data_IF_091277031039
#
_entry.id   IF_091277031039
#
_cell.length_a   1.000
_cell.length_b   1.000
_cell.length_c   1.000
_cell.angle_alpha   90.00
_cell.angle_beta   90.00
_cell.angle_gamma   90.00
#
_symmetry.space_group_name_H-M   'P 1'
#
loop_
_entity.id
_entity.type
_entity.pdbx_description
1 polymer ?
#
# COMPACT_ATOMS: atom_id res chain seq x y z
N UNK A 1 87.11 -33.84 -21.60
CA UNK A 1 85.87 -32.68 -21.40
C UNK A 1 85.54 -32.17 -22.07
N UNK A 2 85.24 -32.69 -23.67
CA UNK A 2 84.58 -32.75 -24.74
C UNK A 2 83.62 -34.05 -24.92
N UNK A 3 83.95 -35.16 -24.74
CA UNK A 3 83.17 -36.10 -24.73
C UNK A 3 82.12 -36.18 -23.77
N UNK A 4 82.39 -35.90 -23.02
CA UNK A 4 81.23 -36.21 -21.85
C UNK A 4 80.17 -35.08 -22.03
N UNK A 5 80.42 -34.31 -22.49
CA UNK A 5 79.68 -33.28 -22.96
C UNK A 5 78.73 -33.48 -24.04
N UNK A 6 79.43 -33.90 -25.13
CA UNK A 6 78.78 -34.50 -26.19
C UNK A 6 77.42 -35.41 -26.00
N UNK A 7 78.13 -36.32 -25.43
CA UNK A 7 77.68 -37.82 -24.56
C UNK A 7 76.24 -37.32 -24.04
N UNK A 8 76.50 -36.25 -23.21
CA UNK A 8 75.45 -35.35 -22.71
C UNK A 8 74.30 -34.83 -23.21
N UNK A 9 74.84 -34.02 -24.09
CA UNK A 9 74.23 -33.23 -25.48
C UNK A 9 73.42 -34.32 -26.32
N UNK A 10 74.01 -35.65 -27.25
CA UNK A 10 73.03 -36.40 -27.67
C UNK A 10 71.95 -37.18 -26.91
N UNK A 11 72.17 -37.52 -25.84
CA UNK A 11 71.09 -37.90 -25.16
C UNK A 11 69.99 -36.87 -24.83
N UNK A 12 70.34 -35.78 -24.23
CA UNK A 12 69.24 -34.37 -24.08
C UNK A 12 68.45 -34.12 -25.81
N UNK A 13 69.17 -34.28 -26.88
CA UNK A 13 68.72 -34.49 -28.11
C UNK A 13 67.68 -35.51 -28.03
N UNK A 14 68.42 -36.74 -27.93
CA UNK A 14 67.02 -37.99 -28.16
C UNK A 14 66.23 -37.90 -27.41
N UNK A 15 66.05 -37.98 -26.11
CA UNK A 15 64.88 -37.56 -25.22
C UNK A 15 63.93 -35.76 -25.18
N UNK A 16 64.39 -35.30 -26.22
CA UNK A 16 63.89 -33.85 -25.71
C UNK A 16 62.52 -34.11 -26.23
N UNK A 17 62.03 -35.01 -26.73
CA UNK A 17 60.33 -34.57 -27.20
C UNK A 17 59.62 -34.78 -25.91
N UNK A 18 60.14 -36.00 -25.00
CA UNK A 18 59.90 -36.30 -24.01
C UNK A 18 59.52 -35.51 -23.03
N UNK A 19 60.73 -34.65 -22.73
CA UNK A 19 60.81 -33.09 -21.63
C UNK A 19 59.85 -32.33 -21.99
N UNK A 20 59.74 -31.93 -23.82
CA UNK A 20 58.58 -31.17 -23.63
C UNK A 20 57.16 -32.02 -23.31
N UNK A 21 57.15 -32.84 -23.72
CA UNK A 21 55.41 -33.64 -23.38
C UNK A 21 54.86 -32.81 -21.90
N UNK A 22 56.33 -33.42 -20.98
CA UNK A 22 55.80 -33.01 -19.49
C UNK A 22 55.37 -31.86 -19.28
N UNK A 23 56.70 -30.69 -19.75
CA UNK A 23 56.30 -29.43 -20.05
C UNK A 23 54.69 -29.16 -20.02
N UNK A 24 54.16 -29.77 -21.19
CA UNK A 24 53.20 -29.06 -21.78
C UNK A 24 51.88 -29.78 -20.73
N UNK A 25 52.35 -30.83 -20.36
CA UNK A 25 51.06 -31.65 -19.63
C UNK A 25 50.90 -30.95 -18.25
N UNK A 26 52.53 -30.61 -17.48
CA UNK A 26 52.05 -30.03 -16.11
C UNK A 26 51.48 -28.60 -16.91
N UNK A 27 51.79 -27.98 -17.73
CA UNK A 27 51.48 -26.66 -17.92
C UNK A 27 50.07 -26.82 -17.95
N UNK A 28 49.17 -27.88 -19.00
CA UNK A 28 47.69 -27.85 -19.09
C UNK A 28 47.49 -28.29 -17.81
N UNK A 29 47.65 -29.14 -17.12
CA UNK A 29 47.56 -29.41 -15.82
C UNK A 29 47.38 -28.31 -14.68
N UNK A 30 47.95 -27.38 -14.74
CA UNK A 30 48.29 -26.10 -13.61
C UNK A 30 47.08 -25.01 -14.46
N UNK A 31 47.10 -25.42 -15.60
CA UNK A 31 46.13 -24.37 -16.34
C UNK A 31 44.06 -24.76 -16.57
N UNK A 32 44.64 -26.10 -16.21
CA UNK A 32 43.06 -26.37 -15.63
C UNK A 32 42.66 -26.25 -14.17
N UNK A 33 43.33 -26.40 -13.45
CA UNK A 33 43.75 -26.17 -12.37
C UNK A 33 43.21 -24.88 -12.28
N UNK A 34 44.02 -23.80 -12.22
CA UNK A 34 43.49 -22.25 -12.32
C UNK A 34 42.36 -22.32 -12.47
N UNK A 35 41.75 -22.57 -13.78
CA UNK A 35 40.24 -22.83 -14.81
C UNK A 35 39.21 -22.55 -13.61
N UNK A 36 39.47 -24.15 -13.21
CA UNK A 36 38.42 -24.77 -12.17
C UNK A 36 38.27 -24.15 -10.68
N UNK A 37 39.49 -23.88 -10.09
CA UNK A 37 39.50 -22.61 -8.67
C UNK A 37 38.86 -21.81 -8.81
N UNK A 38 38.91 -20.98 -10.13
CA UNK A 38 38.18 -19.60 -10.37
C UNK A 38 36.70 -19.86 -10.59
N UNK A 39 36.26 -20.96 -11.37
CA UNK A 39 35.10 -21.08 -11.43
C UNK A 39 34.04 -21.88 -10.30
N UNK A 40 34.99 -22.23 -9.31
CA UNK A 40 34.59 -22.11 -7.93
C UNK A 40 34.12 -21.16 -7.37
N UNK A 41 35.58 -20.00 -7.30
CA UNK A 41 35.37 -18.60 -6.56
C UNK A 41 33.92 -18.25 -7.17
N UNK A 42 33.86 -18.13 -8.56
CA UNK A 42 32.97 -17.66 -8.84
C UNK A 42 31.78 -17.87 -8.69
N UNK A 43 31.43 -18.98 -8.46
CA UNK A 43 30.12 -19.94 -8.41
C UNK A 43 29.75 -19.95 -7.24
N UNK A 44 30.59 -19.60 -6.11
CA UNK A 44 30.80 -19.90 -4.45
C UNK A 44 30.43 -18.28 -4.33
N UNK A 45 30.95 -17.04 -4.86
CA UNK A 45 30.27 -15.36 -4.69
C UNK A 45 29.07 -15.28 -5.33
N UNK A 46 28.59 -15.91 -6.27
CA UNK A 46 27.25 -15.84 -7.26
C UNK A 46 26.47 -16.55 -6.08
N UNK A 47 26.59 -17.52 -5.70
CA UNK A 47 26.12 -18.51 -4.42
C UNK A 47 25.70 -17.71 -3.37
N UNK A 48 26.59 -17.02 -2.76
CA UNK A 48 26.40 -16.02 -1.90
C UNK A 48 25.58 -14.28 -1.81
N UNK A 49 25.83 -14.01 -3.28
CA UNK A 49 25.08 -13.05 -3.80
C UNK A 49 23.34 -13.32 -3.86
N UNK A 50 23.21 -14.73 -4.43
CA UNK A 50 22.03 -15.39 -4.43
C UNK A 50 21.20 -15.10 -3.26
N UNK A 51 21.90 -15.44 -2.31
CA UNK A 51 21.50 -15.92 -0.66
C UNK A 51 21.22 -14.96 -0.15
N UNK A 52 21.84 -13.75 -0.37
CA UNK A 52 21.86 -12.26 0.05
C UNK A 52 20.25 -11.32 -0.28
N UNK A 53 20.50 -11.71 -1.90
CA UNK A 53 19.09 -10.93 -2.70
C UNK A 53 18.02 -11.84 -1.76
N UNK A 54 18.40 -13.21 -2.04
CA UNK A 54 16.99 -13.57 -0.87
C UNK A 54 16.66 -13.26 0.39
N UNK A 55 17.71 -13.22 1.34
CA UNK A 55 17.34 -12.32 2.20
C UNK A 55 16.78 -11.14 2.79
N UNK A 56 17.46 -10.04 1.51
CA UNK A 56 16.62 -9.10 1.39
C UNK A 56 15.28 -9.03 1.11
N UNK A 57 14.87 -10.00 -0.17
CA UNK A 57 13.84 -10.16 -0.16
C UNK A 57 13.09 -10.76 0.97
N UNK A 58 13.24 -11.49 2.19
CA UNK A 58 12.56 -11.75 2.77
C UNK A 58 12.28 -10.71 3.85
N UNK A 59 13.51 -10.11 4.08
CA UNK A 59 13.28 -8.59 4.85
C UNK A 59 12.39 -7.64 4.43
N UNK A 60 12.32 -7.21 3.15
CA UNK A 60 11.11 -6.69 2.33
C UNK A 60 10.14 -7.04 2.34
N UNK A 61 9.64 -8.41 2.35
CA UNK A 61 8.46 -9.02 2.81
C UNK A 61 7.52 -8.73 4.26
N UNK A 62 8.88 -8.83 5.16
CA UNK A 62 8.36 -8.69 6.73
C UNK A 62 7.98 -7.08 6.81
N UNK A 63 8.87 -6.02 6.60
CA UNK A 63 8.48 -5.00 6.39
C UNK A 63 7.22 -4.40 5.48
N UNK A 64 6.82 -5.19 4.70
CA UNK A 64 6.32 -4.67 4.23
C UNK A 64 4.41 -5.32 5.09
N UNK A 65 4.94 -6.64 5.91
CA UNK A 65 3.85 -7.06 6.46
C UNK A 65 3.77 -5.95 7.73
N UNK A 66 4.86 -5.61 8.17
CA UNK A 66 4.78 -4.58 9.43
C UNK A 66 4.09 -3.14 8.92
N UNK A 67 4.15 -3.18 7.74
CA UNK A 67 3.48 -1.81 7.49
C UNK A 67 2.10 -1.76 7.21
N UNK A 68 2.08 -3.13 6.58
CA UNK A 68 0.40 -3.11 6.79
C UNK A 68 -0.27 -3.50 8.33
N UNK A 69 -0.32 -3.96 8.95
CA UNK A 69 -0.33 -3.58 10.39
C UNK A 69 -0.49 -2.51 10.61
N UNK A 70 0.59 -1.75 10.96
CA UNK A 70 0.51 -0.55 10.83
C UNK A 70 -0.48 0.20 10.56
N UNK A 71 -0.59 0.42 9.28
CA UNK A 71 -1.81 0.64 8.38
C UNK A 71 -3.27 0.38 9.16
N UNK A 72 -3.62 -0.74 9.27
CA UNK A 72 -4.62 -1.35 9.82
C UNK A 72 -5.25 -0.71 11.08
N UNK A 73 -3.74 -0.86 12.30
CA UNK A 73 -4.04 -0.06 13.71
C UNK A 73 -4.39 1.62 13.22
N UNK A 74 -3.93 2.04 12.57
CA UNK A 74 -4.14 3.49 12.45
C UNK A 74 -5.22 3.65 11.64
N UNK A 75 -5.71 2.98 10.90
CA UNK A 75 -7.40 2.71 10.81
C UNK A 75 -8.35 2.06 11.58
N UNK A 76 -7.56 1.42 12.10
CA UNK A 76 -8.66 1.03 13.70
C UNK A 76 -9.17 2.21 14.71
N UNK A 77 -7.50 2.88 15.13
CA UNK A 77 -7.60 4.19 15.32
C UNK A 77 -8.17 5.49 15.25
N UNK A 78 -8.28 5.13 13.65
CA UNK A 78 -9.10 6.40 12.90
C UNK A 78 -10.64 6.13 13.15
N UNK A 79 -10.95 4.83 13.04
CA UNK A 79 -12.16 4.63 12.67
C UNK A 79 -12.64 5.06 14.44
N UNK A 80 -11.81 4.21 15.78
CA UNK A 80 -12.88 4.30 16.82
C UNK A 80 -12.83 6.16 17.29
N UNK A 81 -11.60 7.12 16.29
CA UNK A 81 -11.82 8.26 16.86
C UNK A 81 -13.51 8.88 15.76
N UNK A 82 -13.34 8.51 15.23
CA UNK A 82 -14.09 9.31 14.03
C UNK A 82 -15.76 8.93 14.59
N UNK A 83 -16.11 7.92 15.57
CA UNK A 83 -17.03 7.79 16.07
C UNK A 83 -17.20 8.51 17.06
N UNK A 84 -16.83 9.41 17.62
CA UNK A 84 -17.13 10.49 18.84
C UNK A 84 -17.84 11.06 18.35
N UNK A 85 -18.20 11.89 17.18
CA UNK A 85 -19.16 13.19 16.89
C UNK A 85 -20.34 12.54 16.05
N UNK A 86 -20.08 11.51 15.40
CA UNK A 86 -21.24 11.12 14.45
C UNK A 86 -22.36 10.68 14.85
N UNK A 87 -22.52 10.77 16.13
CA UNK A 87 -23.71 10.30 16.98
C UNK A 87 -24.54 11.86 17.27
N UNK A 88 -24.05 13.28 16.91
CA UNK A 88 -24.42 14.26 16.83
C UNK A 88 -24.86 14.80 15.57
N UNK A 89 -24.92 13.85 14.57
CA UNK A 89 -25.25 14.20 12.89
C UNK A 89 -25.97 13.14 12.83
N UNK A 90 -26.21 12.27 13.21
CA UNK A 90 -26.81 11.29 12.60
C UNK A 90 -27.53 10.33 13.70
N UNK A 91 -28.90 9.07 13.28
CA UNK A 91 -29.54 8.77 14.34
C UNK A 91 -28.55 7.21 14.32
N UNK A 92 -28.93 6.38 15.39
CA UNK A 92 -28.53 4.76 15.52
C UNK A 92 -29.02 4.04 14.82
N UNK A 93 -29.86 4.50 13.66
CA UNK A 93 -30.76 3.17 13.11
C UNK A 93 -30.10 3.50 11.51
N UNK A 94 -29.65 1.68 11.29
CA UNK A 94 -29.69 1.15 9.89
C UNK A 94 -30.70 1.67 8.61
N UNK A 95 -30.77 2.05 7.50
CA UNK A 95 -29.64 2.86 7.05
C UNK A 95 -29.26 4.47 7.93
N UNK A 96 -28.12 4.49 7.95
CA UNK A 96 -28.04 6.18 8.86
C UNK A 96 -28.38 6.82 8.37
N UNK A 97 -29.15 8.37 8.81
CA UNK A 97 -29.63 9.04 8.20
C UNK A 97 -29.13 10.68 9.30
N UNK A 98 -29.09 11.57 8.36
CA UNK A 98 -28.79 12.83 8.82
C UNK A 98 -29.72 13.38 10.23
N UNK A 99 -29.68 13.67 11.50
CA UNK A 99 -30.41 14.56 12.06
C UNK A 99 -30.67 15.88 11.75
N UNK A 100 -31.11 16.95 12.93
CA UNK A 100 -31.44 18.23 12.32
C UNK A 100 -29.62 18.83 12.19
N UNK A 101 -29.06 18.71 13.12
CA UNK A 101 -27.88 19.17 13.13
C UNK A 101 -27.13 18.54 12.08
N UNK A 102 -26.77 17.52 11.65
CA UNK A 102 -26.32 16.76 10.67
C UNK A 102 -26.76 17.57 9.22
N UNK A 103 -27.83 17.86 8.86
CA UNK A 103 -28.55 18.49 7.89
C UNK A 103 -28.09 20.13 7.43
N UNK A 104 -28.31 20.70 9.16
CA UNK A 104 -27.75 22.30 9.46
C UNK A 104 -26.38 22.32 9.10
N UNK A 105 -25.64 21.29 9.22
CA UNK A 105 -24.09 21.57 8.97
C UNK A 105 -23.75 21.19 7.38
N UNK A 106 -24.66 20.19 6.95
CA UNK A 106 -24.59 19.90 5.56
C UNK A 106 -25.17 21.29 4.17
N UNK A 107 -25.87 21.80 4.92
CA UNK A 107 -26.17 23.25 4.05
C UNK A 107 -25.37 24.10 4.32
N UNK A 108 -24.96 24.42 5.92
CA UNK A 108 -23.77 25.32 5.93
C UNK A 108 -22.51 25.14 5.73
N UNK A 109 -22.29 24.10 5.18
CA UNK A 109 -20.50 24.08 4.45
C UNK A 109 -20.97 23.82 3.13
N UNK A 110 -21.78 24.40 2.23
CA UNK A 110 -22.72 23.85 0.95
C UNK A 110 -22.88 22.56 0.28
N UNK A 111 -22.75 21.80 1.35
CA UNK A 111 -22.36 20.30 1.13
C UNK A 111 -22.78 19.90 -0.24
N UNK A 112 -24.15 19.56 -0.43
CA UNK A 112 -24.62 19.37 -1.68
C UNK A 112 -24.11 19.95 -3.12
N UNK A 113 -23.62 21.03 -3.13
CA UNK A 113 -22.98 21.43 -4.37
C UNK A 113 -21.47 21.34 -4.42
N UNK A 114 -20.86 20.71 -3.03
CA UNK A 114 -19.62 20.28 -3.00
C UNK A 114 -19.75 18.82 -3.96
N UNK A 115 -20.34 17.97 -3.31
CA UNK A 115 -20.64 16.63 -3.75
C UNK A 115 -21.23 16.52 -5.19
N UNK A 116 -22.16 17.81 -5.71
CA UNK A 116 -22.03 17.37 -6.95
C UNK A 116 -21.50 17.88 -7.60
N UNK A 117 -20.63 18.93 -7.47
CA UNK A 117 -19.52 19.32 -8.57
C UNK A 117 -18.20 18.44 -8.57
N UNK A 118 -18.01 17.32 -7.47
CA UNK A 118 -16.99 16.44 -7.70
C UNK A 118 -17.64 14.92 -7.81
N UNK A 119 -19.16 15.03 -8.01
CA UNK A 119 -19.68 13.69 -8.28
C UNK A 119 -18.72 12.32 -8.96
N UNK A 120 -18.33 12.94 -10.34
CA UNK A 120 -17.48 11.65 -10.92
C UNK A 120 -16.25 11.71 -10.32
N UNK A 121 -15.56 12.29 -9.81
CA UNK A 121 -14.13 12.23 -9.16
C UNK A 121 -14.50 11.02 -7.77
N UNK A 122 -15.32 11.17 -7.10
CA UNK A 122 -15.77 10.62 -5.95
C UNK A 122 -16.42 9.19 -6.09
N UNK A 123 -17.08 9.23 -7.56
CA UNK A 123 -17.84 8.03 -7.78
C UNK A 123 -16.76 6.89 -8.56
N UNK A 124 -15.56 7.54 -9.07
CA UNK A 124 -14.59 6.73 -9.59
C UNK A 124 -13.86 6.02 -8.57
N UNK A 125 -13.66 6.95 -7.27
CA UNK A 125 -12.90 6.49 -6.07
C UNK A 125 -13.67 5.19 -5.44
N UNK A 126 -15.03 5.64 -5.51
CA UNK A 126 -15.68 4.10 -4.93
C UNK A 126 -15.63 3.17 -5.95
N UNK A 127 -15.96 3.42 -7.14
CA UNK A 127 -15.84 2.00 -8.13
C UNK A 127 -14.29 1.39 -7.88
N UNK A 128 -13.03 2.40 -7.38
CA UNK A 128 -12.14 1.23 -7.65
C UNK A 128 -12.19 0.58 -6.12
N UNK A 129 -12.67 0.67 -5.04
CA UNK A 129 -13.10 -0.08 -4.41
C UNK A 129 -13.87 -1.04 -4.18
N UNK A 130 -14.59 -1.31 -5.48
CA UNK A 130 -15.33 -2.30 -6.02
C UNK A 130 -16.02 -3.01 -4.19
N UNK A 131 -17.44 -1.74 -4.13
CA UNK A 131 -18.09 -1.92 -2.76
C UNK A 131 -19.13 -3.45 -3.15
N UNK A 132 -19.44 -4.48 -2.58
CA UNK A 132 -20.44 -5.37 -2.74
C UNK A 132 -21.55 -5.65 -2.35
N UNK A 133 -21.50 -4.50 -0.98
CA UNK A 133 -22.82 -4.61 -0.25
C UNK A 133 -23.21 -2.82 -0.16
N UNK A 134 -24.87 -2.67 0.46
CA UNK A 134 -24.79 -0.93 0.96
C UNK A 134 -24.31 -0.44 2.28
N UNK A 135 -23.20 -1.21 2.84
CA UNK A 135 -22.64 -1.56 4.04
C UNK A 135 -21.42 -1.12 3.54
N UNK A 136 -20.83 -1.55 2.71
CA UNK A 136 -19.58 -1.48 2.16
C UNK A 136 -19.48 0.07 1.85
N UNK A 137 -20.69 0.79 0.85
CA UNK A 137 -20.72 1.69 0.40
C UNK A 137 -20.87 2.77 1.19
N UNK A 138 -21.18 2.45 2.51
CA UNK A 138 -21.36 3.22 3.71
C UNK A 138 -19.89 3.76 4.57
N UNK A 139 -19.18 2.56 4.61
CA UNK A 139 -18.07 2.43 5.38
C UNK A 139 -16.91 3.35 4.05
N UNK A 140 -16.95 2.91 2.92
CA UNK A 140 -16.25 3.38 1.38
C UNK A 140 -16.15 5.10 1.29
N UNK A 141 -17.66 5.56 1.09
CA UNK A 141 -18.39 6.74 1.06
C UNK A 141 -17.43 8.21 2.12
N UNK A 142 -17.28 7.33 3.63
CA UNK A 142 -16.26 8.15 4.24
C UNK A 142 -14.87 8.22 3.84
N UNK A 143 -14.41 7.01 4.14
CA UNK A 143 -13.14 6.92 3.72
C UNK A 143 -12.37 7.88 2.41
N UNK A 144 -13.19 7.44 1.66
CA UNK A 144 -13.11 8.46 0.10
C UNK A 144 -12.74 9.61 0.37
N UNK A 145 -14.14 10.46 1.23
CA UNK A 145 -13.73 11.29 1.64
C UNK A 145 -12.92 12.42 2.43
N UNK A 146 -12.78 11.14 3.39
CA UNK A 146 -11.30 11.63 4.49
C UNK A 146 -10.14 11.27 3.82
N UNK A 147 -9.87 10.69 2.72
CA UNK A 147 -8.73 10.35 1.51
C UNK A 147 -8.74 11.72 0.83
N UNK A 148 -9.58 12.16 0.84
CA UNK A 148 -9.70 13.37 -0.73
C UNK A 148 -10.08 14.53 0.05
N UNK A 149 -10.23 14.70 1.54
CA UNK A 149 -9.92 15.66 1.81
C UNK A 149 -8.30 16.61 2.43
N UNK A 150 -7.45 15.66 1.71
CA UNK A 150 -5.98 16.74 1.28
C UNK A 150 -5.91 16.55 -0.18
N UNK A 151 -6.73 16.65 -1.44
CA UNK A 151 -7.04 17.40 -2.59
C UNK A 151 -7.59 18.86 -2.09
N UNK A 152 -6.05 19.90 -2.90
CA UNK A 152 -7.22 21.14 -2.66
C UNK A 152 -8.49 21.66 -3.48
N UNK A 153 -8.67 20.61 -4.10
CA UNK A 153 -10.72 20.55 -4.08
C UNK A 153 -11.28 20.77 -2.90
N UNK A 154 -10.87 20.35 -1.83
CA UNK A 154 -11.23 20.20 -0.46
C UNK A 154 -11.29 21.64 0.49
N UNK A 155 -10.41 22.72 -0.35
CA UNK A 155 -10.08 24.06 0.47
C UNK A 155 -10.98 24.49 0.32
N UNK A 156 -11.69 24.93 -0.09
CA UNK A 156 -13.39 26.00 1.00
C UNK A 156 -13.68 25.31 1.61
N UNK A 157 -14.20 23.86 2.01
CA UNK A 157 -14.57 23.43 3.28
C UNK A 157 -13.86 23.53 4.46
N UNK A 158 -12.25 23.21 4.01
CA UNK A 158 -11.58 23.74 4.97
C UNK A 158 -11.39 25.16 5.87
N UNK A 159 -11.90 25.97 4.68
CA UNK A 159 -11.70 27.02 4.80
C UNK A 159 -12.97 27.42 5.75
N UNK A 160 -13.87 26.78 5.71
CA UNK A 160 -15.76 27.36 6.27
C UNK A 160 -15.26 26.75 7.65
N UNK A 161 -14.37 25.30 7.77
CA UNK A 161 -14.15 24.99 9.17
C UNK A 161 -13.73 25.67 10.12
N UNK A 162 -12.37 26.16 9.29
CA UNK A 162 -11.54 26.97 10.35
C UNK A 162 -12.39 28.10 10.53
N UNK A 163 -13.32 29.06 10.12
CA UNK A 163 -14.08 29.82 10.51
C UNK A 163 -15.13 29.66 11.04
N UNK A 164 -15.45 28.11 10.99
CA UNK A 164 -17.16 28.05 11.55
C UNK A 164 -17.29 27.97 13.10
N UNK A 165 -18.23 28.69 13.94
CA UNK A 165 -18.71 28.66 15.30
C UNK A 165 -19.00 27.35 15.57
N UNK A 166 -18.88 27.35 16.92
CA UNK A 166 -19.14 25.77 17.50
C UNK A 166 -20.61 25.53 17.36
N UNK A 167 -21.25 24.54 17.22
CA UNK A 167 -22.73 24.80 17.24
C UNK A 167 -23.42 24.25 18.16
N UNK A 168 -24.64 23.98 18.48
CA UNK A 168 -25.37 23.50 19.43
C UNK A 168 -25.96 21.91 18.97
N UNK A 169 -25.25 21.31 19.51
CA UNK A 169 -26.02 19.81 19.31
C UNK A 169 -26.11 18.88 20.06
N UNK A 170 -27.33 18.30 20.11
CA UNK A 170 -28.29 17.77 20.75
C UNK A 170 -27.32 15.82 20.94
N UNK A 171 -26.85 15.62 22.37
CA UNK A 171 -26.69 13.99 22.51
C UNK A 171 -27.96 13.06 22.77
N UNK A 172 -27.01 12.06 22.90
CA UNK A 172 -28.53 10.89 23.02
C UNK A 172 -29.28 10.62 24.33
N UNK A 173 -28.92 11.27 24.83
CA UNK A 173 -29.23 11.21 26.52
C UNK A 173 -30.45 12.96 25.88
N UNK A 174 -30.21 13.51 25.14
CA UNK A 174 -31.78 14.81 24.62
C UNK A 174 -30.61 15.86 25.35
N UNK A 175 -29.72 15.98 25.66
CA UNK A 175 -28.85 17.16 26.45
C UNK A 175 -28.23 18.17 25.36
N UNK A 176 -28.75 19.65 25.42
CA UNK A 176 -27.64 20.30 24.13
C UNK A 176 -26.69 20.26 24.93
N UNK A 177 -25.88 20.31 23.75
CA UNK A 177 -23.94 20.60 24.05
C UNK A 177 -23.31 21.47 23.14
N UNK A 178 -22.34 22.31 23.46
CA UNK A 178 -21.55 23.38 22.39
C UNK A 178 -20.48 21.90 21.64
N UNK A 179 -20.45 21.75 20.73
CA UNK A 179 -19.81 21.57 19.81
C UNK A 179 -18.68 21.50 18.59
N UNK A 180 -17.42 21.76 19.23
CA UNK A 180 -16.53 22.60 18.11
C UNK A 180 -16.59 21.49 16.77
N UNK A 181 -16.91 21.04 15.59
CA UNK A 181 -16.97 20.91 14.11
C UNK A 181 -15.61 20.33 13.84
N UNK A 182 -15.31 19.09 13.79
CA UNK A 182 -13.95 18.84 12.68
C UNK A 182 -13.88 18.23 11.32
N UNK A 183 -13.32 18.27 10.89
CA UNK A 183 -12.97 17.63 9.35
C UNK A 183 -13.63 15.86 9.19
N UNK A 184 -13.48 15.41 10.37
CA UNK A 184 -14.08 14.50 10.14
C UNK A 184 -15.54 14.01 10.32
N UNK A 185 -16.06 15.17 10.93
CA UNK A 185 -17.76 15.41 11.06
C UNK A 185 -18.49 15.61 9.74
N UNK A 186 -17.48 16.47 8.94
CA UNK A 186 -17.66 17.26 7.10
C UNK A 186 -17.78 15.98 6.55
N UNK A 187 -16.88 15.61 6.68
CA UNK A 187 -16.63 14.34 5.78
C UNK A 187 -17.62 13.05 6.35
N UNK A 188 -18.10 12.63 7.54
CA UNK A 188 -19.18 12.06 8.42
C UNK A 188 -20.40 12.51 7.19
N UNK A 189 -20.45 13.79 7.39
CA UNK A 189 -22.07 14.29 7.24
C UNK A 189 -22.09 14.52 5.76
N UNK A 190 -20.93 14.52 4.82
CA UNK A 190 -20.77 15.07 3.58
C UNK A 190 -21.01 13.11 2.77
N UNK A 191 -20.29 12.44 3.60
CA UNK A 191 -20.65 10.28 3.18
C UNK A 191 -22.28 10.06 2.91
N UNK A 192 -22.94 10.22 4.28
CA UNK A 192 -24.07 9.58 4.36
C UNK A 192 -24.70 10.38 2.64
N UNK A 193 -25.02 11.44 2.20
CA UNK A 193 -25.23 11.93 0.91
C UNK A 193 -24.72 11.69 -0.29
N UNK A 194 -23.30 10.94 -0.01
CA UNK A 194 -22.74 10.25 -1.35
C UNK A 194 -22.80 9.03 -1.31
N UNK A 195 -23.12 8.41 -0.16
CA UNK A 195 -23.45 7.10 -0.28
C UNK A 195 -24.85 6.82 -0.54
N UNK A 196 -26.16 7.74 -0.49
CA UNK A 196 -27.41 7.80 -0.86
C UNK A 196 -27.20 7.84 -2.29
N UNK A 197 -26.66 9.30 -2.88
CA UNK A 197 -26.27 9.83 -4.26
C UNK A 197 -25.69 8.30 -5.21
N UNK A 198 -24.56 7.56 -4.62
CA UNK A 198 -24.24 6.58 -5.50
C UNK A 198 -25.14 5.06 -4.95
N UNK A 199 -25.83 4.75 -4.55
CA UNK A 199 -26.85 4.00 -3.79
C UNK A 199 -27.91 3.97 -5.14
N UNK A 200 -28.32 4.95 -5.36
CA UNK A 200 -29.38 5.79 -5.73
C UNK A 200 -28.88 5.25 -8.05
N UNK A 201 -27.38 5.37 -8.04
CA UNK A 201 -27.24 4.76 -9.12
C UNK A 201 -27.21 3.79 -9.56
N UNK A 202 -26.77 2.57 -8.10
CA UNK A 202 -25.62 1.20 -8.12
C UNK A 202 -26.90 0.60 -7.67
N UNK A 203 -28.18 0.41 -7.99
CA UNK A 203 -29.48 -0.18 -7.12
C UNK A 203 -29.26 -1.62 -7.16
N UNK A 204 -28.44 -1.98 -7.15
CA UNK A 204 -28.05 -3.72 -7.41
C UNK A 204 -26.94 -4.06 -6.19
N UNK A 205 -26.79 -3.30 -5.30
CA UNK A 205 -26.33 -3.38 -4.36
C UNK A 205 -26.82 -2.78 -3.05
N UNK A 206 -27.83 -2.78 -2.97
CA UNK A 206 -29.40 -2.89 -2.47
C UNK A 206 -30.16 -4.48 -1.93
N UNK A 207 -29.62 -5.11 -3.15
CA UNK A 207 -30.69 -6.38 -3.33
C UNK A 207 -29.79 -7.38 -3.90
N UNK A 208 -28.74 -7.83 -3.58
CA UNK A 208 -27.58 -8.82 -4.46
C UNK A 208 -28.67 -9.75 -4.84
N UNK A 209 -28.15 -10.26 -6.36
CA UNK A 209 -28.98 -11.50 -6.60
C UNK A 209 -29.21 -12.76 -5.86
N UNK A 210 -30.22 -12.98 -5.45
CA UNK A 210 -30.10 -14.46 -4.13
C UNK A 210 -29.57 -15.84 -5.03
N UNK A 211 -28.40 -15.58 -4.68
CA UNK A 211 -27.55 -16.93 -4.39
C UNK A 211 -28.70 -17.60 -3.44
N UNK A 212 -29.21 -18.60 -3.61
CA UNK A 212 -29.78 -18.85 -3.43
C UNK A 212 -29.07 -20.68 -2.96
N UNK A 213 -28.64 -21.14 -1.66
CA UNK A 213 -27.82 -22.25 -1.85
C UNK A 213 -28.89 -23.91 -2.16
#
# INVERSE_FOLDING_TARGET
MTDMMDALLEYLFKNWPIGISIVVVTWFAARLYTRLTQTEKECASNSEAITGLRNDGDRIQTDLNRLMRAVDEVRAFIAARSSKGAHFFSGKHSPRKLNASGERLMQDACGEAFLQMHKDRLFALLDERKPQTAFDVEVYANEVLLSYSSDPAFNGLKYFLYNYPDMEVTDNEGKKVTYSVTLEDICFVLSLRLRDMYLEAHPALLFPPVSVP
#
